data_IF_598356734396
#
_entry.id   IF_598356734396
#
_cell.length_a   1.000
_cell.length_b   1.000
_cell.length_c   1.000
_cell.angle_alpha   90.00
_cell.angle_beta   90.00
_cell.angle_gamma   90.00
#
_symmetry.space_group_name_H-M   'P 1'
#
loop_
_entity.id
_entity.type
_entity.pdbx_description
1 polymer ?
#
# COMPACT_ATOMS: atom_id res chain seq x y z
N UNK A 1 -8.21 -6.08 15.02
CA UNK A 1 -8.73 -6.16 13.25
C UNK A 1 -9.72 -7.20 13.05
N UNK A 2 -11.10 -8.00 13.76
CA UNK A 2 -11.37 -9.09 13.44
C UNK A 2 -11.84 -8.96 12.39
N UNK A 3 -12.75 -7.82 12.15
CA UNK A 3 -13.57 -7.67 10.86
C UNK A 3 -12.49 -7.38 9.69
N UNK A 4 -11.68 -7.08 10.02
CA UNK A 4 -10.58 -6.35 8.88
C UNK A 4 -10.28 -7.54 7.83
N UNK A 5 -9.63 -8.39 8.54
CA UNK A 5 -9.03 -9.56 7.90
C UNK A 5 -10.45 -10.75 7.25
N UNK A 6 -11.61 -10.52 8.13
CA UNK A 6 -12.61 -11.53 7.55
C UNK A 6 -13.44 -10.96 6.25
N UNK A 7 -12.86 -9.78 6.08
CA UNK A 7 -13.85 -8.81 4.95
C UNK A 7 -12.64 -8.90 3.62
N UNK A 8 -11.28 -9.11 3.85
CA UNK A 8 -10.47 -9.50 2.71
C UNK A 8 -10.41 -10.81 2.12
N UNK A 9 -10.37 -11.70 3.36
CA UNK A 9 -10.26 -13.42 2.95
C UNK A 9 -12.03 -13.49 2.25
N UNK A 10 -12.83 -12.82 2.53
CA UNK A 10 -14.12 -12.90 2.41
C UNK A 10 -14.59 -12.38 0.81
N UNK A 11 -13.64 -11.34 0.51
CA UNK A 11 -13.60 -11.20 -0.94
C UNK A 11 -12.61 -12.09 -1.94
N UNK A 12 -11.53 -12.84 -1.13
CA UNK A 12 -10.84 -13.66 -1.81
C UNK A 12 -11.41 -14.53 -2.10
N UNK A 13 -12.77 -15.29 -1.15
CA UNK A 13 -13.35 -16.39 -1.42
C UNK A 13 -14.26 -16.00 -2.47
N UNK A 14 -14.95 -14.94 -2.60
CA UNK A 14 -15.73 -14.12 -3.76
C UNK A 14 -15.31 -14.22 -5.19
N UNK A 15 -14.17 -13.83 -5.20
CA UNK A 15 -13.32 -13.70 -6.53
C UNK A 15 -12.64 -14.83 -7.06
N UNK A 16 -12.69 -16.04 -6.18
CA UNK A 16 -12.13 -18.01 -6.67
C UNK A 16 -13.92 -17.94 -7.66
N UNK A 17 -14.95 -18.07 -6.25
CA UNK A 17 -16.26 -18.26 -6.80
C UNK A 17 -16.81 -17.48 -8.28
N UNK A 18 -16.35 -16.40 -8.30
CA UNK A 18 -16.61 -15.64 -9.85
C UNK A 18 -15.73 -15.96 -10.62
N UNK A 19 -14.20 -16.74 -10.39
CA UNK A 19 -13.37 -16.92 -11.17
C UNK A 19 -14.43 -18.25 -11.75
N UNK A 20 -14.55 -19.23 -11.07
CA UNK A 20 -15.18 -20.48 -11.96
C UNK A 20 -16.56 -20.20 -12.43
N UNK A 21 -17.52 -19.38 -11.94
CA UNK A 21 -18.89 -18.44 -12.57
C UNK A 21 -18.21 -18.08 -14.03
N UNK A 22 -17.24 -17.24 -13.92
CA UNK A 22 -16.40 -16.44 -15.37
C UNK A 22 -16.16 -17.33 -16.51
N UNK A 23 -15.33 -18.59 -15.91
CA UNK A 23 -14.71 -19.72 -16.79
C UNK A 23 -15.98 -20.73 -17.28
N UNK A 24 -16.78 -21.02 -16.76
CA UNK A 24 -18.06 -21.72 -17.19
C UNK A 24 -19.03 -20.47 -18.27
N UNK A 25 -18.83 -19.36 -18.20
CA UNK A 25 -19.84 -18.73 -18.78
C UNK A 25 -19.08 -18.22 -20.23
N UNK A 26 -18.07 -17.73 -19.98
CA UNK A 26 -17.03 -17.20 -21.25
C UNK A 26 -15.71 -17.44 -21.96
N UNK A 27 -15.17 -18.04 -19.96
CA UNK A 27 -13.62 -18.39 -20.26
C UNK A 27 -12.54 -17.63 -20.72
N UNK A 28 -12.73 -16.46 -20.96
CA UNK A 28 -11.39 -15.53 -21.46
C UNK A 28 -10.78 -15.89 -21.06
N UNK A 29 -9.46 -15.74 -21.11
CA UNK A 29 -7.80 -15.97 -20.53
C UNK A 29 -7.59 -14.70 -19.76
N UNK A 30 -7.87 -13.60 -20.37
CA UNK A 30 -7.11 -12.29 -19.76
C UNK A 30 -8.65 -11.95 -18.28
N UNK A 31 -9.90 -12.58 -18.58
CA UNK A 31 -10.68 -11.96 -17.02
C UNK A 31 -10.37 -13.29 -16.24
N UNK A 32 -10.65 -14.40 -16.43
CA UNK A 32 -10.21 -15.70 -15.82
C UNK A 32 -9.12 -15.26 -15.03
N UNK A 33 -7.17 -14.48 -15.58
CA UNK A 33 -6.43 -14.04 -14.90
C UNK A 33 -6.48 -13.03 -14.40
N UNK A 34 -7.24 -12.53 -13.99
CA UNK A 34 -7.98 -10.63 -13.70
C UNK A 34 -8.62 -11.07 -12.45
N UNK A 35 -9.20 -12.36 -12.47
CA UNK A 35 -10.37 -12.35 -11.46
C UNK A 35 -9.32 -13.27 -10.48
N UNK A 36 -8.50 -14.13 -10.96
CA UNK A 36 -7.31 -15.38 -10.51
C UNK A 36 -6.71 -14.30 -9.86
N UNK A 37 -6.03 -13.30 -10.21
CA UNK A 37 -4.92 -12.30 -9.20
C UNK A 37 -5.39 -11.01 -8.37
N UNK A 38 -6.55 -10.92 -8.71
CA UNK A 38 -7.92 -9.88 -7.54
C UNK A 38 -7.60 -11.07 -6.46
N UNK A 39 -8.13 -11.96 -6.38
CA UNK A 39 -8.27 -13.07 -5.50
C UNK A 39 -7.02 -13.32 -4.64
N UNK A 40 -5.80 -13.56 -5.36
CA UNK A 40 -4.62 -13.86 -4.59
C UNK A 40 -4.44 -12.53 -4.02
N UNK A 41 -4.37 -11.45 -4.89
CA UNK A 41 -4.48 -10.16 -3.88
C UNK A 41 -5.19 -9.54 -2.31
N UNK A 42 -5.93 -10.12 -2.51
CA UNK A 42 -7.29 -9.84 -1.81
C UNK A 42 -6.79 -11.24 -0.58
N UNK A 43 -6.40 -11.97 -0.65
CA UNK A 43 -5.97 -13.58 -0.23
C UNK A 43 -4.59 -12.95 0.51
N UNK A 44 -3.92 -12.60 -0.13
CA UNK A 44 -2.52 -11.72 0.57
C UNK A 44 -2.43 -10.91 1.76
N UNK A 45 -3.46 -9.98 1.86
CA UNK A 45 -3.89 -8.98 2.47
C UNK A 45 -4.49 -9.22 3.81
N UNK A 46 -5.64 -10.22 3.09
CA UNK A 46 -6.06 -10.76 4.56
C UNK A 46 -5.78 -12.03 5.02
N UNK A 47 -4.58 -12.72 4.72
CA UNK A 47 -3.84 -13.40 5.46
C UNK A 47 -2.84 -12.69 6.44
N UNK A 48 -1.88 -11.36 5.59
CA UNK A 48 -1.16 -10.49 6.51
C UNK A 48 -2.09 -10.28 8.15
N UNK A 49 -3.18 -9.41 7.64
CA UNK A 49 -4.29 -8.70 8.64
C UNK A 49 -4.33 -10.00 9.51
N UNK A 50 -4.89 -11.34 9.27
CA UNK A 50 -5.02 -12.13 10.09
C UNK A 50 -4.25 -12.65 10.79
N UNK A 51 -2.46 -12.19 10.08
CA UNK A 51 -1.57 -13.24 10.96
C UNK A 51 -1.29 -11.68 12.01
N UNK A 52 -0.70 -10.89 11.70
CA UNK A 52 -0.79 -9.42 12.55
C UNK A 52 -1.73 -9.36 13.50
N UNK A 53 -2.64 -9.92 13.25
CA UNK A 53 -3.85 -9.58 14.27
C UNK A 53 -3.48 -10.74 15.73
N UNK A 54 -3.54 -12.16 15.18
CA UNK A 54 -3.02 -13.16 16.24
C UNK A 54 -1.99 -12.89 16.26
N UNK A 55 -0.67 -12.46 16.33
CA UNK A 55 0.26 -12.01 16.40
C UNK A 55 0.03 -10.90 17.94
N UNK A 56 -0.70 -9.47 17.78
CA UNK A 56 -0.90 -8.77 18.87
C UNK A 56 -1.64 -9.44 20.42
N UNK A 57 -2.26 -10.29 19.70
CA UNK A 57 -3.05 -11.19 21.01
C UNK A 57 -3.83 -10.74 21.71
N UNK A 58 -4.33 -9.24 21.71
CA UNK A 58 -5.19 -8.56 22.21
C UNK A 58 -6.03 -8.02 21.42
N UNK A 59 -7.42 -7.47 21.81
CA UNK A 59 -8.39 -6.85 20.93
C UNK A 59 -7.68 -5.25 21.14
N UNK A 60 -8.03 -4.55 19.50
CA UNK A 60 -7.25 -3.13 19.88
C UNK A 60 -8.83 -2.65 20.14
N UNK A 61 -8.43 -0.87 20.70
CA UNK A 61 -9.56 -0.15 21.44
C UNK A 61 -10.51 0.44 20.32
N UNK A 62 -9.72 0.16 18.61
CA UNK A 62 -10.88 0.62 17.73
C UNK A 62 -11.77 -0.61 17.32
N UNK A 63 -11.65 -2.04 17.45
CA UNK A 63 -12.22 -2.85 17.65
C UNK A 63 -13.59 -3.26 18.76
N UNK A 64 -13.18 -2.28 20.01
CA UNK A 64 -13.98 -2.95 20.70
C UNK A 64 -14.88 -1.92 21.18
N UNK A 65 -16.68 -2.10 21.21
CA UNK A 65 -17.75 -1.45 21.08
C UNK A 65 -17.92 -0.73 22.64
N UNK A 66 -17.37 -1.24 23.63
CA UNK A 66 -17.13 -0.33 24.75
C UNK A 66 -15.99 0.06 25.25
N UNK A 67 -14.79 0.65 24.01
CA UNK A 67 -13.75 1.41 24.43
C UNK A 67 -14.30 2.87 25.34
N UNK A 68 -13.35 3.13 26.03
CA UNK A 68 -13.18 4.82 26.60
C UNK A 68 -12.11 5.36 25.47
N UNK A 69 -12.36 7.03 25.53
CA UNK A 69 -11.23 7.35 24.51
C UNK A 69 -9.91 7.58 25.56
N UNK A 70 -9.81 7.38 26.84
CA UNK A 70 -8.92 7.09 27.65
C UNK A 70 -7.70 5.89 26.96
N UNK A 71 -8.44 4.75 26.41
CA UNK A 71 -7.76 3.22 26.14
C UNK A 71 -7.08 3.92 24.68
N UNK A 72 -7.13 4.89 23.86
CA UNK A 72 -6.51 5.42 22.82
C UNK A 72 -5.63 6.37 22.73
N UNK A 73 -5.26 6.95 24.37
CA UNK A 73 -4.61 8.20 24.64
C UNK A 73 -3.15 8.19 24.50
N UNK A 74 -2.41 7.21 24.28
CA UNK A 74 -1.13 7.02 23.21
C UNK A 74 -0.73 7.95 22.40
N UNK A 75 0.97 7.87 22.57
CA UNK A 75 1.26 8.17 21.22
C UNK A 75 1.61 7.63 20.35
N UNK A 76 0.44 8.42 18.94
CA UNK A 76 -0.05 7.71 17.81
C UNK A 76 1.46 7.43 16.70
N UNK A 77 2.70 8.19 16.84
CA UNK A 77 3.43 7.94 15.97
C UNK A 77 4.26 9.46 15.42
N UNK A 78 5.27 8.67 14.54
CA UNK A 78 5.67 9.81 13.96
C UNK A 78 4.82 10.39 12.67
N UNK A 79 4.52 11.63 12.68
CA UNK A 79 4.06 12.20 11.34
C UNK A 79 4.70 13.26 10.64
N UNK A 80 5.22 13.25 9.32
CA UNK A 80 5.69 14.36 9.01
C UNK A 80 4.13 16.36 9.34
N UNK A 81 5.72 17.00 9.81
CA UNK A 81 4.76 18.19 9.68
C UNK A 81 4.42 18.75 8.29
N UNK A 82 5.45 18.75 7.44
CA UNK A 82 5.46 19.05 6.25
C UNK A 82 6.41 18.61 5.37
N UNK A 83 6.02 18.03 4.22
CA UNK A 83 7.18 16.88 2.81
C UNK A 83 6.83 17.86 1.57
N UNK A 84 7.88 18.31 1.23
CA UNK A 84 8.35 18.48 -0.15
C UNK A 84 8.21 17.44 -1.40
N UNK A 85 8.84 16.42 -1.14
CA UNK A 85 8.93 15.33 -1.39
C UNK A 85 7.88 14.42 -2.28
N UNK A 86 6.66 14.22 -2.08
CA UNK A 86 5.84 13.59 -2.97
C UNK A 86 5.18 14.36 -4.21
N UNK A 87 5.48 15.71 -4.27
CA UNK A 87 5.46 17.17 -5.22
C UNK A 87 6.50 16.37 -6.65
N UNK A 88 7.49 16.23 -6.08
CA UNK A 88 8.75 16.11 -7.93
C UNK A 88 8.54 14.10 -7.71
N UNK A 89 7.86 13.57 -6.71
CA UNK A 89 7.98 11.81 -7.00
C UNK A 89 6.58 11.41 -7.66
N UNK A 90 5.75 12.76 -7.77
CA UNK A 90 4.68 12.19 -8.66
C UNK A 90 4.78 12.88 -10.11
N UNK A 91 5.09 14.01 -10.30
CA UNK A 91 5.83 14.57 -11.22
C UNK A 91 6.52 13.72 -11.95
N UNK A 92 7.74 13.34 -11.26
CA UNK A 92 8.52 12.17 -11.78
C UNK A 92 7.69 10.73 -12.37
N UNK A 93 7.12 10.38 -11.64
CA UNK A 93 5.97 9.17 -11.89
C UNK A 93 5.28 8.99 -13.15
N UNK A 94 4.47 10.15 -13.32
CA UNK A 94 3.93 10.76 -14.53
C UNK A 94 5.05 11.11 -15.56
N UNK A 95 5.95 12.17 -15.43
CA UNK A 95 6.88 11.37 -16.67
C UNK A 95 7.52 10.64 -17.22
N UNK A 96 7.76 9.19 -16.24
CA UNK A 96 7.88 8.25 -16.70
C UNK A 96 7.12 7.58 -17.76
N UNK A 97 5.28 7.81 -17.00
CA UNK A 97 4.56 7.18 -18.27
C UNK A 97 4.37 7.67 -19.19
N UNK A 98 4.56 9.20 -19.55
CA UNK A 98 4.68 9.96 -20.38
C UNK A 98 5.60 9.64 -21.54
N UNK A 99 6.90 9.42 -21.00
CA UNK A 99 8.10 8.99 -21.66
C UNK A 99 8.52 7.71 -22.46
N UNK A 100 7.32 6.78 -22.20
CA UNK A 100 7.20 5.69 -23.01
C UNK A 100 6.51 5.98 -24.42
N UNK A 101 5.69 7.30 -24.31
CA UNK A 101 5.29 7.92 -25.55
C UNK A 101 6.06 8.54 -26.11
N UNK A 102 6.97 9.53 -26.33
CA UNK A 102 8.18 10.40 -26.48
C UNK A 102 9.24 9.60 -27.22
N UNK A 103 9.95 9.02 -26.10
CA UNK A 103 11.28 7.93 -26.52
C UNK A 103 12.04 7.35 -25.24
N UNK A 104 12.69 6.44 -25.62
CA UNK A 104 13.50 6.24 -24.21
C UNK A 104 14.68 6.85 -23.72
N UNK A 105 14.87 7.43 -24.43
CA UNK A 105 16.11 9.26 -23.95
C UNK A 105 15.37 9.66 -22.16
N UNK A 106 14.30 10.24 -22.80
CA UNK A 106 13.49 11.08 -22.21
C UNK A 106 12.82 9.87 -20.84
N UNK A 107 12.19 8.52 -21.19
CA UNK A 107 12.22 7.89 -19.96
C UNK A 107 13.37 7.38 -18.90
N UNK A 108 14.91 7.46 -19.49
CA UNK A 108 15.67 7.54 -18.53
C UNK A 108 15.94 8.55 -17.61
N UNK A 109 15.82 9.89 -18.27
CA UNK A 109 15.99 10.97 -17.13
C UNK A 109 14.83 11.16 -16.53
N UNK A 110 13.19 10.82 -16.67
CA UNK A 110 12.20 10.62 -15.74
C UNK A 110 12.60 9.77 -14.84
N UNK A 111 13.09 8.71 -14.87
CA UNK A 111 13.03 7.19 -14.46
C UNK A 111 14.97 8.17 -12.75
N UNK A 112 15.49 8.31 -13.13
CA UNK A 112 16.61 9.01 -12.48
C UNK A 112 15.81 10.14 -12.30
N UNK A 113 15.18 10.63 -12.14
CA UNK A 113 14.47 11.88 -11.04
C UNK A 113 13.20 11.32 -10.62
N UNK A 114 12.65 9.87 -10.78
CA UNK A 114 12.13 9.32 -9.93
C UNK A 114 13.04 8.82 -8.68
N UNK A 115 13.77 8.09 -8.64
CA UNK A 115 15.01 7.51 -7.96
C UNK A 115 15.26 8.33 -7.07
N UNK A 116 16.11 9.75 -7.35
CA UNK A 116 16.16 10.63 -6.42
C UNK A 116 15.38 11.72 -5.77
N UNK A 117 14.25 11.47 -5.96
CA UNK A 117 13.02 11.87 -5.63
C UNK A 117 12.15 11.02 -4.28
N UNK A 118 12.52 9.56 -4.74
CA UNK A 118 12.37 8.38 -3.45
C UNK A 118 12.99 8.44 -2.65
N UNK A 119 14.15 8.68 -2.93
CA UNK A 119 15.69 8.24 -2.02
C UNK A 119 15.85 9.84 -0.83
N UNK A 120 15.09 10.87 -2.05
CA UNK A 120 14.40 12.34 -0.81
C UNK A 120 13.79 12.43 -0.13
N UNK A 121 12.43 11.67 -0.46
CA UNK A 121 11.70 11.30 0.47
C UNK A 121 11.89 10.11 1.51
N UNK A 122 12.36 9.53 1.41
CA UNK A 122 12.99 7.88 2.45
C UNK A 122 13.74 8.84 3.64
N UNK A 123 14.20 9.52 2.88
CA UNK A 123 15.46 10.31 3.27
C UNK A 123 15.47 11.06 4.08
N UNK A 124 14.43 11.57 4.46
CA UNK A 124 14.04 13.31 5.02
C UNK A 124 14.35 13.25 6.47
N UNK A 125 13.58 12.44 7.32
CA UNK A 125 14.01 12.61 8.59
C UNK A 125 15.12 11.40 9.19
N UNK A 126 15.68 11.15 8.30
CA UNK A 126 16.78 10.18 8.50
C UNK A 126 18.30 11.07 8.56
N UNK A 127 18.36 12.31 8.49
CA UNK A 127 19.84 13.02 8.41
C UNK A 127 20.32 13.32 9.23
N UNK A 128 21.13 13.12 9.86
CA UNK A 128 22.07 13.76 10.74
C UNK A 128 22.41 15.22 11.02
N UNK A 129 22.45 14.80 12.20
CA UNK A 129 22.06 16.57 12.81
C UNK A 129 23.51 17.42 11.95
N UNK A 130 23.57 18.88 11.41
CA UNK A 130 25.26 19.11 11.14
C UNK A 130 26.15 19.28 12.75
N UNK A 131 26.70 19.05 12.81
CA UNK A 131 27.92 19.27 13.96
C UNK A 131 27.84 20.31 14.62
N UNK A 132 27.25 21.31 15.12
CA UNK A 132 27.13 22.51 15.76
C UNK A 132 28.52 22.53 16.22
N UNK A 133 29.54 23.33 15.33
CA UNK A 133 31.09 23.39 15.54
C UNK A 133 30.56 24.43 16.80
N UNK A 134 30.55 24.80 17.96
CA UNK A 134 30.99 25.48 18.90
C UNK A 134 32.70 26.10 18.63
#
# INVERSE_FOLDING_TARGET
MKTNWMLFVGLAIFYVIMTIVYWYVDGEPLGITGLMLSAGLAGMVGFYVWFTQKRIGKILPEDNITAEISDGAGELGFFSPHSWWPLPTGMSAVAVGLGLIIGWWFTLIAVTGLIISVIGWVTEYEKPLPTASH
#
